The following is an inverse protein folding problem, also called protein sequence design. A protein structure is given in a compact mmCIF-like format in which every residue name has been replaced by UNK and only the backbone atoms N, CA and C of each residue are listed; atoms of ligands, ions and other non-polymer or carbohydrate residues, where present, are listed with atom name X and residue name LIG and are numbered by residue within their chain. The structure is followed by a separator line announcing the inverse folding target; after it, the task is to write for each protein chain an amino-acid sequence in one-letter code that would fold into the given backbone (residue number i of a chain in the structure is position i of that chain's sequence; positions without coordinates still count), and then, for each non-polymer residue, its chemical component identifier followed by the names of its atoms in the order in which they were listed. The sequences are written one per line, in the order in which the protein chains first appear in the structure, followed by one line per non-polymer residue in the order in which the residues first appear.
data_IF_622593382528
#
_entry.id   IF_622593382528
#
_cell.length_a   1.000
_cell.length_b   1.000
_cell.length_c   1.000
_cell.angle_alpha   90.00
_cell.angle_beta   90.00
_cell.angle_gamma   90.00
#
_symmetry.space_group_name_H-M   'P 1'
#
loop_
_entity.id
_entity.type
_entity.pdbx_description
1 polymer ?
#
# COMPACT_ATOMS: atom_id res chain seq x y z
N UNK A 1 -4.41 -1.93 3.03
CA UNK A 1 -5.04 -2.96 3.49
C UNK A 1 -6.29 -2.07 4.57
N UNK A 2 -7.61 -2.61 4.07
CA UNK A 2 -8.77 -2.51 4.03
C UNK A 2 -9.28 -2.45 6.09
N UNK A 3 -9.56 -1.47 6.65
CA UNK A 3 -10.23 -1.92 7.36
C UNK A 3 -11.40 -3.00 7.75
N UNK A 4 -11.24 -3.90 7.96
CA UNK A 4 -11.98 -5.11 8.66
C UNK A 4 -13.00 -4.06 9.68
N UNK A 5 -13.89 -4.44 9.16
CA UNK A 5 -14.68 -4.11 10.80
C UNK A 5 -14.33 -4.99 11.74
N UNK A 6 -13.79 -4.73 13.44
CA UNK A 6 -13.45 -5.70 13.85
C UNK A 6 -14.98 -7.18 13.67
N UNK A 7 -14.15 -8.37 13.85
CA UNK A 7 -15.02 -9.64 13.96
C UNK A 7 -15.12 -10.25 15.50
N UNK A 8 -14.64 -9.66 16.35
CA UNK A 8 -14.48 -10.13 17.55
C UNK A 8 -15.09 -9.05 18.63
N UNK A 9 -15.18 -9.43 19.73
CA UNK A 9 -15.45 -8.52 20.72
C UNK A 9 -14.43 -7.68 21.47
N UNK A 10 -15.01 -6.28 21.26
CA UNK A 10 -13.85 -5.34 22.27
C UNK A 10 -13.63 -5.80 24.00
N UNK A 11 -12.76 -6.22 23.91
CA UNK A 11 -11.97 -6.08 25.11
C UNK A 11 -10.96 -4.78 25.75
N UNK A 12 -11.57 -4.22 26.28
CA UNK A 12 -10.73 -2.82 26.69
C UNK A 12 -9.62 -2.88 27.54
N UNK A 13 -9.47 -4.38 28.69
CA UNK A 13 -8.27 -4.37 29.19
C UNK A 13 -7.36 -5.20 28.02
N UNK A 14 -7.39 -5.74 26.86
CA UNK A 14 -6.59 -5.61 26.12
C UNK A 14 -6.17 -4.71 24.96
N UNK A 15 -6.95 -3.53 24.82
CA UNK A 15 -7.02 -3.32 23.65
C UNK A 15 -6.95 -1.87 24.24
N UNK A 16 -5.85 -1.45 24.88
CA UNK A 16 -5.69 0.14 25.85
C UNK A 16 -5.14 1.34 24.64
N UNK A 17 -4.79 0.45 23.45
CA UNK A 17 -4.15 1.60 22.49
C UNK A 17 -5.20 1.44 21.00
N UNK A 18 -5.03 2.67 20.37
CA UNK A 18 -5.53 2.51 19.05
C UNK A 18 -5.25 1.24 18.50
N UNK A 19 -5.66 0.30 17.61
CA UNK A 19 -5.10 -1.11 17.22
C UNK A 19 -4.48 -0.19 15.30
N UNK A 20 -4.66 0.89 15.04
CA UNK A 20 -4.54 1.37 13.77
C UNK A 20 -2.89 1.48 13.68
N UNK A 21 -2.59 1.29 12.34
CA UNK A 21 -1.35 1.61 11.99
C UNK A 21 -1.06 2.55 11.68
N UNK A 22 0.10 3.08 11.66
CA UNK A 22 0.81 4.69 11.89
C UNK A 22 1.00 4.92 10.27
N UNK A 23 1.58 3.70 9.38
CA UNK A 23 1.56 3.79 8.08
C UNK A 23 1.06 2.33 7.36
N UNK A 24 1.11 2.52 6.07
CA UNK A 24 1.02 1.03 5.73
C UNK A 24 2.09 1.24 4.46
N UNK A 25 2.38 -0.26 3.92
CA UNK A 25 3.41 -0.31 2.92
C UNK A 25 2.65 -1.52 1.83
N UNK A 26 1.40 -1.13 1.14
CA UNK A 26 0.96 -2.65 0.04
C UNK A 26 2.01 -2.72 -1.17
N UNK A 27 2.85 -4.39 -1.04
CA UNK A 27 3.41 -4.02 -2.29
C UNK A 27 2.24 -5.12 -3.04
N UNK A 28 2.29 -4.91 -4.01
CA UNK A 28 1.57 -6.00 -4.62
C UNK A 28 0.05 -5.91 -4.20
N UNK A 29 -0.76 -5.09 -4.08
CA UNK A 29 -1.97 -5.55 -3.20
C UNK A 29 -3.32 -6.21 -4.87
N UNK A 30 -3.76 -7.49 -4.42
CA UNK A 30 -4.05 -8.28 -5.23
C UNK A 30 -6.23 -8.43 -4.88
N UNK A 31 -6.47 -8.39 -5.83
CA UNK A 31 -7.95 -8.68 -5.68
C UNK A 31 -8.82 -7.62 -5.40
N UNK A 32 -8.54 -6.36 -5.20
CA UNK A 32 -9.37 -5.41 -5.30
C UNK A 32 -9.97 -4.76 -5.98
N UNK A 33 -9.48 -5.13 -7.62
CA UNK A 33 -10.27 -4.42 -8.72
C UNK A 33 -11.44 -5.07 -9.15
N UNK A 34 -12.70 -4.90 -10.04
CA UNK A 34 -13.44 -5.65 -10.65
C UNK A 34 -12.72 -6.12 -11.86
N UNK A 35 -13.25 -7.11 -12.39
CA UNK A 35 -13.55 -7.99 -13.97
C UNK A 35 -13.33 -6.42 -14.56
N UNK A 36 -11.97 -6.29 -15.41
CA UNK A 36 -11.86 -6.26 -16.49
C UNK A 36 -10.99 -4.49 -16.07
N UNK A 37 -10.68 -4.73 -14.66
CA UNK A 37 -9.33 -3.85 -14.16
C UNK A 37 -10.11 -2.14 -14.37
N UNK A 38 -11.61 -1.65 -14.46
CA UNK A 38 -12.03 -0.63 -14.62
C UNK A 38 -11.85 0.17 -13.13
N UNK A 39 -12.45 -0.76 -12.25
CA UNK A 39 -12.01 0.20 -11.03
C UNK A 39 -11.97 -0.76 -9.75
N UNK A 40 -11.87 0.25 -8.15
CA UNK A 40 -11.33 -0.72 -7.38
C UNK A 40 -13.23 -1.41 -7.08
N UNK A 41 -12.99 -2.49 -6.51
CA UNK A 41 -14.19 -3.06 -5.94
C UNK A 41 -14.82 -2.36 -4.93
N UNK A 42 -16.41 -2.30 -4.68
CA UNK A 42 -17.38 -1.58 -4.03
C UNK A 42 -16.93 -1.47 -2.66
N UNK A 43 -16.13 -2.54 -2.27
CA UNK A 43 -16.08 -3.13 -1.07
C UNK A 43 -14.99 -2.29 -0.58
N UNK A 44 -13.77 -1.89 -1.66
CA UNK A 44 -12.27 -1.16 -1.19
C UNK A 44 -12.98 0.21 -1.04
N UNK A 45 -12.70 0.36 0.25
CA UNK A 45 -13.15 2.30 0.86
C UNK A 45 -11.49 2.51 1.29
N UNK A 46 -11.22 3.79 1.18
CA UNK A 46 -10.31 4.19 1.56
C UNK A 46 -11.32 5.97 2.26
N UNK A 47 -10.87 6.17 3.70
CA UNK A 47 -11.35 7.11 4.79
C UNK A 47 -10.50 7.62 4.65
N UNK A 48 -10.74 9.13 5.87
CA UNK A 48 -9.96 9.95 6.38
C UNK A 48 -9.65 9.42 7.02
N UNK A 49 -10.06 8.21 7.77
CA UNK A 49 -8.84 7.04 8.80
C UNK A 49 -7.73 6.82 8.43
N UNK A 50 -8.10 6.20 7.22
CA UNK A 50 -7.03 5.48 6.59
C UNK A 50 -5.16 6.08 6.53
N UNK A 51 -4.27 4.94 7.37
CA UNK A 51 -3.25 5.47 7.59
C UNK A 51 -2.29 6.25 5.96
N UNK A 52 -1.11 6.92 5.95
CA UNK A 52 -0.33 7.31 5.06
C UNK A 52 -0.08 5.83 4.66
N UNK A 53 0.23 6.18 2.95
CA UNK A 53 0.39 4.77 2.34
C UNK A 53 1.65 5.24 1.33
N UNK A 54 2.37 4.10 1.47
CA UNK A 54 3.38 3.28 0.20
C UNK A 54 2.73 2.73 -0.75
N UNK A 55 2.66 2.95 -2.11
CA UNK A 55 2.21 1.20 -2.42
C UNK A 55 3.36 1.28 -3.60
N UNK A 56 3.46 -0.21 -4.13
CA UNK A 56 4.54 -0.52 -4.93
C UNK A 56 4.12 -1.66 -5.71
N UNK A 57 3.99 -1.70 -7.07
CA UNK A 57 3.54 -2.79 -7.72
C UNK A 57 4.20 -2.94 -9.03
N UNK A 58 4.14 -3.50 -9.52
CA UNK A 58 4.87 -4.19 -11.06
C UNK A 58 3.82 -3.61 -12.09
N UNK A 59 3.91 -3.00 -13.27
CA UNK A 59 2.61 -2.52 -14.16
C UNK A 59 2.94 -3.74 -14.90
N UNK A 60 3.38 -4.72 -15.62
CA UNK A 60 3.06 -6.10 -15.99
C UNK A 60 2.42 -7.11 -15.26
N UNK A 61 2.07 -6.81 -13.93
CA UNK A 61 1.10 -7.38 -13.69
C UNK A 61 -0.33 -7.59 -13.72
N UNK A 62 -0.87 -8.40 -14.02
CA UNK A 62 -2.11 -8.27 -14.67
C UNK A 62 -3.64 -8.77 -14.22
N UNK A 63 -5.03 -8.57 -14.49
CA UNK A 63 -6.32 -9.17 -13.77
C UNK A 63 -6.57 -9.17 -12.53
N UNK A 64 -6.35 -9.71 -11.75
CA UNK A 64 -6.85 -9.77 -10.22
C UNK A 64 -5.62 -9.30 -9.13
N UNK A 65 -4.46 -8.76 -10.18
CA UNK A 65 -3.31 -8.60 -9.26
C UNK A 65 -2.90 -7.40 -9.86
N UNK A 66 -3.45 -6.86 -10.73
CA UNK A 66 -2.90 -5.65 -11.85
C UNK A 66 -2.43 -4.73 -10.68
N UNK A 67 -1.37 -3.87 -11.50
CA UNK A 67 -1.17 -2.77 -10.94
C UNK A 67 -1.98 -1.37 -10.46
N UNK A 68 -3.03 -1.49 -11.64
CA UNK A 68 -4.24 -0.47 -11.24
C UNK A 68 -5.13 -0.68 -9.95
N UNK A 69 -4.83 -1.95 -9.09
CA UNK A 69 -5.10 -1.80 -7.72
C UNK A 69 -4.58 -0.51 -6.95
N UNK A 70 -3.14 -0.50 -7.37
CA UNK A 70 -2.42 0.73 -6.32
C UNK A 70 -2.66 1.92 -6.77
N UNK A 71 -2.80 1.77 -8.24
CA UNK A 71 -2.85 3.16 -8.97
C UNK A 71 -4.24 4.03 -8.72
N UNK A 72 -5.34 3.20 -8.49
CA UNK A 72 -6.76 3.48 -8.07
C UNK A 72 -6.79 4.08 -6.74
N UNK A 73 -6.17 3.06 -5.72
CA UNK A 73 -5.96 3.66 -4.38
C UNK A 73 -5.45 4.86 -3.90
N UNK A 74 -3.83 5.30 -5.05
CA UNK A 74 -3.71 6.73 -4.74
C UNK A 74 -4.05 7.75 -5.18
N UNK A 75 -5.34 7.36 -6.29
CA UNK A 75 -5.98 8.63 -6.50
C UNK A 75 -7.20 8.45 -5.35
N UNK A 76 -7.80 7.73 -4.43
CA UNK A 76 -8.60 7.75 -3.45
C UNK A 76 -7.48 8.79 -2.67
N UNK A 77 -6.94 8.00 -2.37
CA UNK A 77 -5.79 8.95 -0.96
C UNK A 77 -5.66 10.39 -1.61
N UNK A 78 -5.47 10.83 -2.63
CA UNK A 78 -5.15 12.06 -2.90
C UNK A 78 -6.53 12.93 -3.32
N UNK A 79 -7.68 12.60 -3.48
CA UNK A 79 -9.03 12.56 -3.29
C UNK A 79 -9.44 13.24 -1.57
N UNK A 80 -8.76 12.70 -0.89
CA UNK A 80 -9.00 12.83 0.87
C UNK A 80 -7.87 13.62 1.25
N UNK A 81 -7.13 14.20 0.76
CA UNK A 81 -5.83 14.94 1.13
C UNK A 81 -4.57 14.25 1.65
N UNK A 82 -5.20 12.77 1.76
CA UNK A 82 -4.04 11.94 2.47
C UNK A 82 -2.49 11.69 2.02
N UNK A 83 -1.92 11.89 2.62
CA UNK A 83 -0.39 11.35 1.82
C UNK A 83 -0.29 9.93 1.90
N UNK A 84 0.68 9.68 0.47
CA UNK A 84 0.44 8.54 -0.64
C UNK A 84 1.42 8.78 -1.25
N UNK A 85 2.70 7.53 -1.45
CA UNK A 85 3.68 8.03 -2.45
C UNK A 85 3.29 6.51 -3.18
N UNK A 86 3.62 6.57 -4.47
CA UNK A 86 3.20 5.61 -5.49
C UNK A 86 4.56 5.19 -6.36
N UNK A 87 4.73 4.13 -6.44
CA UNK A 87 5.71 3.59 -7.23
C UNK A 87 5.01 2.14 -8.41
N UNK A 88 4.90 2.64 -9.32
CA UNK A 88 4.95 1.25 -10.65
C UNK A 88 6.04 1.19 -11.30
N UNK A 89 6.79 0.08 -11.44
CA UNK A 89 7.82 -0.83 -12.25
C UNK A 89 7.33 -1.00 -13.37
N UNK A 90 8.01 -0.90 -14.46
CA UNK A 90 7.74 -0.87 -15.72
C UNK A 90 7.74 -3.15 -16.10
N UNK A 91 8.40 -3.44 -14.93
CA UNK A 91 8.47 -5.30 -14.61
C UNK A 91 8.44 -5.83 -13.51
N UNK A 92 8.16 -6.81 -13.31
CA UNK A 92 8.41 -7.12 -12.06
C UNK A 92 7.53 -8.48 -11.88
N UNK A 93 6.50 -8.63 -12.66
CA UNK A 93 4.94 -9.86 -12.27
C UNK A 93 4.75 -9.31 -11.17
N UNK A 94 4.06 -10.41 -10.62
CA UNK A 94 3.31 -10.87 -9.18
C UNK A 94 4.65 -11.59 -8.52
N UNK A 95 4.27 -10.81 -7.25
CA UNK A 95 5.14 -11.35 -6.22
C UNK A 95 6.49 -11.64 -6.45
N UNK A 96 7.24 -9.98 -6.80
CA UNK A 96 8.77 -10.06 -6.67
C UNK A 96 9.62 -10.05 -5.50
N UNK A 97 8.75 -9.79 -4.63
CA UNK A 97 9.04 -9.85 -2.97
C UNK A 97 10.72 -9.11 -2.96
N UNK A 98 12.01 -9.79 -2.83
CA UNK A 98 13.60 -9.39 -2.41
C UNK A 98 13.99 -10.08 -3.17
N UNK A 99 13.83 -10.49 -4.63
CA UNK A 99 14.22 -11.03 -5.83
C UNK A 99 15.33 -10.18 -6.01
N UNK A 100 16.54 -10.40 -6.94
CA UNK A 100 17.88 -10.01 -6.69
C UNK A 100 18.31 -10.47 -8.51
N UNK A 101 17.27 -9.72 -9.62
CA UNK A 101 17.14 -10.50 -10.87
C UNK A 101 17.77 -9.13 -11.61
N UNK A 102 18.39 -8.58 -11.00
CA UNK A 102 18.62 -7.16 -12.04
C UNK A 102 17.44 -5.96 -12.46
N UNK A 103 15.91 -6.30 -12.05
CA UNK A 103 15.33 -4.75 -12.29
C UNK A 103 15.38 -4.05 -11.65
N UNK A 104 14.68 -2.70 -11.63
CA UNK A 104 14.72 -1.48 -11.16
C UNK A 104 13.43 -1.95 -9.91
N UNK A 105 12.30 -2.73 -10.02
CA UNK A 105 11.75 -3.15 -8.74
C UNK A 105 12.51 -3.79 -7.47
N UNK A 106 13.56 -4.26 -7.81
CA UNK A 106 14.24 -5.27 -6.67
C UNK A 106 14.51 -4.27 -5.82
N UNK A 107 14.90 -2.50 -6.20
CA UNK A 107 15.19 -1.82 -5.23
C UNK A 107 13.67 -0.89 -4.38
N UNK A 108 12.83 -1.47 -4.32
CA UNK A 108 11.40 -1.27 -3.87
C UNK A 108 11.85 -1.04 -2.48
N UNK A 109 12.13 -1.79 -1.63
CA UNK A 109 12.91 -1.68 -0.12
C UNK A 109 13.73 -0.21 0.28
N UNK A 110 14.84 -0.05 -0.32
CA UNK A 110 15.40 1.03 -0.43
C UNK A 110 14.42 1.84 -0.63
N UNK A 111 13.17 2.35 -1.23
CA UNK A 111 12.57 3.37 -1.76
C UNK A 111 11.96 3.39 -0.83
N UNK A 112 11.03 2.78 0.08
CA UNK A 112 10.04 2.33 1.42
C UNK A 112 11.15 3.09 2.89
N UNK A 113 12.54 2.73 2.94
CA UNK A 113 13.26 3.23 3.41
C UNK A 113 13.56 4.80 3.35
N UNK A 114 13.50 5.52 2.25
CA UNK A 114 13.82 6.49 1.87
C UNK A 114 12.16 7.29 1.99
N UNK A 115 11.17 6.98 2.12
CA UNK A 115 9.82 7.08 2.44
C UNK A 115 9.66 7.53 3.69
N UNK A 116 9.72 6.71 4.54
CA UNK A 116 9.61 7.04 5.95
C UNK A 116 10.40 7.63 6.93
N UNK A 117 12.06 8.03 6.23
CA UNK A 117 12.68 9.21 6.42
C UNK A 117 11.96 10.31 6.06
N UNK A 118 11.72 10.50 4.61
CA UNK A 118 11.31 12.01 4.16
C UNK A 118 9.87 12.13 5.37
N UNK A 119 8.96 11.23 5.49
CA UNK A 119 7.82 11.46 6.22
C UNK A 119 8.31 11.60 8.04
N UNK A 120 9.31 11.26 8.45
CA UNK A 120 9.49 11.39 9.81
C UNK A 120 9.12 10.46 10.52
N UNK A 121 9.07 9.18 10.19
CA UNK A 121 8.91 8.24 10.64
C UNK A 121 9.41 7.56 11.36
N UNK A 122 10.93 7.65 10.81
CA UNK A 122 12.14 7.03 10.88
C UNK A 122 13.16 7.79 11.56
N UNK A 123 14.07 7.88 11.93
CA UNK A 123 15.17 9.03 11.90
C UNK A 123 15.84 9.31 10.43
N UNK A 124 16.37 10.30 10.22
CA UNK A 124 17.32 10.89 9.00
C UNK A 124 18.59 9.61 8.99
N UNK A 125 19.30 9.75 7.65
CA UNK A 125 20.52 8.95 8.02
C UNK A 125 21.67 9.67 8.69
N UNK A 126 22.20 9.04 9.17
CA UNK A 126 23.66 9.65 10.06
C UNK A 126 23.94 10.26 8.87
N UNK A 127 24.71 11.08 8.30
CA UNK A 127 25.95 11.07 7.54
C UNK A 127 27.06 10.56 7.76
#
# INVERSE_FOLDING_TARGET
MLFRSRTYAFDAALEVENARPDFMVPVYPAYLVEKGEGALLPEVKVTTASPRAFFIHAGDDKGQTSALASAYLYVEYRKLGLPAELHVYSKGGHGFGMKRNGLPVNDWAARVGEWLRAEGIVPAAQE
#
